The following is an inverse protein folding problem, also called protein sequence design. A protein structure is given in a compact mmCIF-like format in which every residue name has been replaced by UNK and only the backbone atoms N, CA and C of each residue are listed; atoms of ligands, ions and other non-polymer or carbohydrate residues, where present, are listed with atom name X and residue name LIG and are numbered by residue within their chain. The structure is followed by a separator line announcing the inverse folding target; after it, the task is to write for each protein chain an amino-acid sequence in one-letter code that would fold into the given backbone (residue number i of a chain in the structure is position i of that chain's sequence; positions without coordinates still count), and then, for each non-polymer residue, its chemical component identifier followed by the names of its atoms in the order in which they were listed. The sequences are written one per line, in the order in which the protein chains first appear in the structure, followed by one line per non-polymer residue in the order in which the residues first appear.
data_IF_143635268683
#
_entry.id   IF_143635268683
#
_cell.length_a   1.000
_cell.length_b   1.000
_cell.length_c   1.000
_cell.angle_alpha   90.00
_cell.angle_beta   90.00
_cell.angle_gamma   90.00
#
_symmetry.space_group_name_H-M   'P 1'
#
loop_
_entity.id
_entity.type
_entity.pdbx_description
1 polymer ?
#
# COMPACT_ATOMS: atom_id res chain seq x y z
N UNK A 1 15.36 -6.85 13.65
CA UNK A 1 15.51 -5.38 14.66
C UNK A 1 13.63 -5.39 13.74
N UNK A 2 13.12 -5.48 14.31
CA UNK A 2 11.40 -4.81 13.94
C UNK A 2 11.81 -3.51 13.34
N UNK A 3 11.83 -3.18 12.24
CA UNK A 3 11.72 -1.94 11.64
C UNK A 3 10.60 -0.87 12.25
N UNK A 4 10.82 0.09 13.17
CA UNK A 4 9.78 0.97 13.84
C UNK A 4 8.92 1.75 12.37
N UNK A 5 7.11 1.69 12.64
CA UNK A 5 6.65 2.20 11.89
C UNK A 5 6.77 4.10 11.42
N UNK A 6 7.38 4.46 12.02
CA UNK A 6 8.14 6.39 11.57
C UNK A 6 9.73 5.68 10.84
N UNK A 7 10.28 4.47 10.86
CA UNK A 7 11.05 4.43 10.32
C UNK A 7 10.32 4.34 8.73
N UNK A 8 9.46 3.01 8.65
CA UNK A 8 8.86 2.17 7.76
C UNK A 8 8.12 3.93 6.67
N UNK A 9 7.64 4.75 7.67
CA UNK A 9 7.00 6.06 6.93
C UNK A 9 7.64 6.68 6.27
N UNK A 10 9.16 6.81 6.56
CA UNK A 10 10.13 7.67 6.52
C UNK A 10 10.64 7.20 4.76
N UNK A 11 10.42 5.25 5.14
CA UNK A 11 11.42 5.10 3.78
C UNK A 11 10.36 4.98 2.97
N UNK A 12 9.19 5.17 2.93
CA UNK A 12 8.11 4.99 1.84
C UNK A 12 7.75 6.52 1.53
N UNK A 13 8.40 7.16 2.27
CA UNK A 13 8.05 8.67 1.80
C UNK A 13 8.08 8.98 0.31
N UNK A 14 9.78 9.26 0.16
CA UNK A 14 10.23 9.43 -1.43
C UNK A 14 9.51 8.72 -2.72
N UNK A 15 9.11 7.65 -2.47
CA UNK A 15 8.25 6.84 -3.53
C UNK A 15 6.55 7.57 -3.30
N UNK A 16 5.78 7.58 -2.29
CA UNK A 16 4.77 8.47 -2.27
C UNK A 16 4.49 9.65 -2.91
N UNK A 17 5.37 10.38 -2.52
CA UNK A 17 6.06 12.03 -3.23
C UNK A 17 5.81 12.12 -4.50
N UNK A 18 6.64 11.23 -5.09
CA UNK A 18 6.86 10.54 -6.36
C UNK A 18 5.12 10.18 -7.42
N UNK A 19 4.34 9.53 -6.86
CA UNK A 19 3.55 9.38 -7.28
C UNK A 19 2.14 10.16 -6.71
N UNK A 20 1.82 10.77 -5.95
CA UNK A 20 0.95 11.65 -5.39
C UNK A 20 1.31 12.92 -5.65
N UNK A 21 0.39 13.92 -5.58
CA UNK A 21 0.06 15.15 -5.73
C UNK A 21 0.62 15.63 -4.36
N UNK A 22 1.46 16.43 -4.12
CA UNK A 22 2.06 17.14 -2.67
C UNK A 22 0.90 17.21 -1.63
N UNK A 23 -0.48 17.62 -2.05
CA UNK A 23 -1.41 18.04 -1.21
C UNK A 23 -2.40 16.67 -0.66
N UNK A 24 -1.53 15.25 -1.09
CA UNK A 24 -1.94 14.02 -0.86
C UNK A 24 -0.97 13.46 -0.38
N UNK A 25 0.15 13.90 0.12
CA UNK A 25 1.62 12.71 -0.04
C UNK A 25 1.07 12.36 1.81
N UNK A 26 0.49 13.02 2.91
CA UNK A 26 0.41 12.78 4.38
C UNK A 26 -0.78 11.77 4.34
N UNK A 27 -1.80 12.16 3.68
CA UNK A 27 -3.10 11.36 3.57
C UNK A 27 -3.05 9.59 3.00
N UNK A 28 -2.12 9.58 1.76
CA UNK A 28 -1.37 8.45 1.28
C UNK A 28 -0.60 7.49 2.60
N UNK A 29 0.47 8.34 3.11
CA UNK A 29 1.20 7.70 4.16
C UNK A 29 0.48 7.71 5.35
N UNK A 30 -0.49 8.04 5.77
CA UNK A 30 -1.46 8.04 7.24
C UNK A 30 -2.46 6.67 6.50
N UNK A 31 -2.97 6.65 5.24
CA UNK A 31 -3.55 5.62 4.94
C UNK A 31 -2.65 4.16 5.05
N UNK A 32 -1.46 4.57 4.29
CA UNK A 32 -0.56 3.32 4.23
C UNK A 32 -0.53 2.79 5.52
N UNK A 33 -0.09 3.54 6.75
CA UNK A 33 0.26 3.21 8.03
C UNK A 33 -1.26 2.36 8.34
N UNK A 34 -2.39 3.03 8.11
CA UNK A 34 -3.62 2.40 8.67
C UNK A 34 -3.59 1.27 8.14
N UNK A 35 -3.53 0.74 6.97
CA UNK A 35 -3.40 -0.30 6.58
C UNK A 35 -2.21 -1.79 6.62
N UNK A 36 -0.87 -0.62 7.39
CA UNK A 36 -0.09 -2.03 8.30
C UNK A 36 -0.63 -2.33 9.31
N UNK A 37 -1.51 -1.46 10.22
CA UNK A 37 -2.19 -1.98 11.28
C UNK A 37 -3.23 -2.91 11.26
N UNK A 38 -3.78 -2.64 10.21
CA UNK A 38 -5.36 -3.22 9.87
C UNK A 38 -4.63 -4.97 9.20
N UNK A 39 -3.88 -5.37 8.37
CA UNK A 39 -2.85 -6.15 8.13
C UNK A 39 -2.11 -6.91 9.04
N UNK A 40 -1.41 -6.28 10.20
CA UNK A 40 -1.36 -6.99 11.33
C UNK A 40 -2.49 -7.95 11.90
N UNK A 41 -3.48 -6.94 12.29
CA UNK A 41 -4.61 -7.32 12.71
C UNK A 41 -5.31 -8.92 11.80
N UNK A 42 -5.01 -8.69 10.97
CA UNK A 42 -6.05 -9.50 9.85
C UNK A 42 -4.78 -10.52 10.06
N UNK A 43 -3.83 -10.68 9.79
CA UNK A 43 -2.76 -11.52 8.99
C UNK A 43 -1.96 -12.00 10.59
N UNK A 44 -1.74 -11.50 11.65
CA UNK A 44 -1.50 -12.07 12.88
C UNK A 44 0.22 -11.63 13.11
N UNK A 45 0.98 -12.18 14.05
CA UNK A 45 1.89 -11.12 14.60
C UNK A 45 3.25 -11.30 14.01
N UNK A 46 3.36 -12.15 12.85
CA UNK A 46 4.75 -11.81 12.20
C UNK A 46 4.63 -11.25 10.63
N UNK A 47 3.61 -10.48 10.48
CA UNK A 47 3.28 -9.33 9.47
C UNK A 47 2.72 -8.12 9.72
N UNK A 48 4.13 -7.48 10.29
CA UNK A 48 3.80 -6.05 10.80
C UNK A 48 3.45 -4.82 10.09
N UNK A 49 3.11 -5.11 9.06
CA UNK A 49 3.15 -4.09 8.28
C UNK A 49 2.61 -5.18 6.40
N UNK A 50 2.23 -3.85 5.70
CA UNK A 50 2.02 -4.99 3.97
C UNK A 50 3.17 -5.22 3.87
N UNK A 51 2.79 -6.41 3.25
CA UNK A 51 4.50 -6.88 2.71
C UNK A 51 4.77 -6.30 1.31
N UNK A 52 5.86 -6.31 1.10
CA UNK A 52 6.43 -5.27 -0.11
C UNK A 52 5.45 -5.33 -1.21
N UNK A 53 5.51 -7.06 -1.81
CA UNK A 53 4.78 -7.18 -3.20
C UNK A 53 3.40 -6.45 -2.99
N UNK A 54 2.53 -6.57 -1.88
CA UNK A 54 1.54 -6.41 -1.76
C UNK A 54 1.32 -4.78 -1.49
N UNK A 55 2.28 -4.19 -1.02
CA UNK A 55 2.47 -2.42 -1.22
C UNK A 55 2.52 -2.26 -2.73
N UNK A 56 2.99 -2.61 -3.59
CA UNK A 56 3.38 -2.78 -4.89
C UNK A 56 2.26 -2.59 -5.67
N UNK A 57 1.42 -3.44 -5.65
CA UNK A 57 0.51 -4.15 -5.73
C UNK A 57 -0.82 -2.84 -5.50
N UNK A 58 -0.93 -2.54 -4.32
CA UNK A 58 -1.54 -1.42 -3.70
C UNK A 58 -1.47 -0.13 -4.78
N UNK A 59 0.09 -0.07 -4.78
CA UNK A 59 0.42 1.38 -5.64
C UNK A 59 0.38 1.48 -6.75
N UNK A 60 0.86 0.31 -7.45
CA UNK A 60 0.47 0.66 -9.38
C UNK A 60 -0.93 0.30 -9.37
N UNK A 61 -2.12 -0.35 -8.97
CA UNK A 61 -3.27 -0.29 -8.81
C UNK A 61 -3.93 1.57 -8.40
N UNK A 62 -3.05 2.09 -8.33
CA UNK A 62 -3.74 3.47 -7.34
C UNK A 62 -4.02 4.80 -8.26
N UNK A 63 -2.17 4.51 -8.90
CA UNK A 63 -1.98 5.39 -10.22
C UNK A 63 -2.15 7.24 -9.75
N UNK A 64 -1.48 7.08 -8.30
CA UNK A 64 -1.39 8.22 -7.45
C UNK A 64 -2.39 9.22 -7.52
N UNK A 65 -3.71 8.11 -7.33
CA UNK A 65 -5.15 8.85 -7.10
C UNK A 65 -5.32 8.21 -5.79
N UNK A 66 -5.48 9.33 -4.31
CA UNK A 66 -5.91 8.97 -3.38
C UNK A 66 -7.34 8.60 -3.04
N UNK A 67 -8.36 8.24 -4.18
CA UNK A 67 -9.08 8.01 -3.82
C UNK A 67 -9.07 6.00 -4.10
N UNK A 68 -8.50 5.81 -5.22
CA UNK A 68 -7.90 4.43 -5.82
C UNK A 68 -7.26 3.70 -4.67
N UNK A 69 -6.28 4.53 -4.05
CA UNK A 69 -5.27 4.31 -2.99
C UNK A 69 -6.18 3.14 -1.72
N UNK A 70 -7.54 4.37 -1.54
CA UNK A 70 -8.26 3.90 -0.09
C UNK A 70 -8.83 2.37 -0.45
N UNK A 71 -9.19 2.11 -2.17
CA UNK A 71 -10.33 0.77 -2.70
C UNK A 71 -9.07 -0.05 -2.64
N UNK A 72 -7.91 0.28 -2.68
CA UNK A 72 -7.03 -1.10 -2.92
C UNK A 72 -6.64 -1.57 -1.84
N UNK A 73 -5.79 -0.67 -0.88
CA UNK A 73 -5.81 -0.83 0.62
C UNK A 73 -6.74 -1.53 1.49
N UNK A 74 -8.07 -1.01 1.15
CA UNK A 74 -9.31 -1.80 1.51
C UNK A 74 -9.38 -3.63 1.37
N UNK A 75 -9.31 -3.39 -0.31
CA UNK A 75 -9.27 -4.57 -0.97
C UNK A 75 -7.98 -5.50 -0.37
N UNK A 76 -6.63 -4.68 -0.59
CA UNK A 76 -5.43 -6.01 -0.26
C UNK A 76 -5.58 -6.64 1.27
N UNK A 77 -6.31 -5.48 2.62
CA UNK A 77 -6.51 -5.78 4.10
C UNK A 77 -7.70 -7.03 3.71
N UNK A 78 -9.07 -6.87 3.04
CA UNK A 78 -9.79 -7.77 3.28
C UNK A 78 -9.82 -9.19 2.25
N UNK A 79 -8.54 -9.40 1.15
CA UNK A 79 -8.10 -10.62 0.45
C UNK A 79 -7.41 -9.91 -0.78
N UNK A 80 -5.89 -9.88 -0.20
CA UNK A 80 -4.46 -9.60 -1.19
C UNK A 80 -4.47 -10.04 -2.21
N UNK A 81 -5.30 -11.37 -2.47
CA UNK A 81 -5.05 -11.90 -3.98
C UNK A 81 -5.94 -11.37 -4.76
N UNK A 82 -6.72 -10.73 -4.74
CA UNK A 82 -7.57 -10.04 -5.75
C UNK A 82 -7.53 -8.79 -5.63
N UNK A 83 -6.42 -8.24 -4.94
CA UNK A 83 -5.10 -6.89 -5.63
C UNK A 83 -4.27 -7.51 -6.36
N UNK A 84 -3.98 -9.01 -6.15
CA UNK A 84 -2.10 -9.53 -6.72
C UNK A 84 -2.79 -9.97 -8.38
N UNK A 85 -4.02 -10.47 -8.50
CA UNK A 85 -4.68 -10.72 -9.63
C UNK A 85 -4.82 -9.24 -10.89
N UNK A 86 -5.55 -8.70 -10.36
CA UNK A 86 -6.01 -7.28 -10.75
C UNK A 86 -4.24 -6.05 -11.06
N UNK A 87 -3.33 -6.92 -10.09
CA UNK A 87 -2.25 -6.07 -10.21
C UNK A 87 -1.42 -6.62 -11.79
N UNK A 88 -1.22 -7.85 -11.92
CA UNK A 88 -1.08 -8.82 -13.09
C UNK A 88 -1.76 -8.33 -14.40
N UNK A 89 -2.83 -8.31 -14.31
CA UNK A 89 -3.88 -7.73 -14.99
C UNK A 89 -3.00 -6.42 -16.03
N UNK A 90 -2.81 -5.95 -14.92
CA UNK A 90 -2.82 -4.27 -15.19
C UNK A 90 -1.28 -4.72 -16.00
N UNK A 91 -0.04 -5.32 -15.41
CA UNK A 91 1.01 -5.45 -15.77
C UNK A 91 0.78 -6.20 -17.11
N UNK A 92 0.12 -6.76 -17.42
CA UNK A 92 -0.20 -7.30 -19.34
C UNK A 92 -0.50 -6.59 -19.85
N UNK A 93 -1.25 -5.43 -19.40
CA UNK A 93 -1.65 -4.63 -20.56
C UNK A 93 -0.40 -3.29 -20.80
N UNK A 94 0.51 -3.04 -19.74
CA UNK A 94 1.43 -2.67 -19.86
C UNK A 94 2.42 -3.18 -21.26
N UNK A 95 2.54 -4.09 -21.17
CA UNK A 95 3.43 -5.31 -22.43
C UNK A 95 3.39 -5.20 -23.91
#
# INVERSE_FOLDING_TARGET
MAVGSEQRRRERTPRIEAQFSSKNVEAALDLLHLADLAWHDCYGPRELELPPQVLDDVLLLSEGNLAKLIRNARAAVVDFRDVRVAADDKRAELQ
#
